data_IF_286074769028
#
_entry.id   IF_286074769028
#
_cell.length_a   1.000
_cell.length_b   1.000
_cell.length_c   1.000
_cell.angle_alpha   90.00
_cell.angle_beta   90.00
_cell.angle_gamma   90.00
#
_symmetry.space_group_name_H-M   'P 1'
#
loop_
_entity.id
_entity.type
_entity.pdbx_description
1 polymer ?
#
# COMPACT_ATOMS: atom_id res chain seq x y z
N UNK A 1 10.71 -13.93 -0.23
CA UNK A 1 10.59 -14.00 -1.64
C UNK A 1 12.05 -13.16 -2.53
N UNK A 2 11.91 -13.31 -3.24
CA UNK A 2 13.08 -12.52 -4.42
C UNK A 2 12.63 -12.41 -5.73
N UNK A 3 12.80 -10.74 -5.76
CA UNK A 3 11.84 -10.11 -6.93
C UNK A 3 13.00 -9.96 -7.56
N UNK A 4 12.94 -9.56 -8.89
CA UNK A 4 13.73 -9.01 -10.20
C UNK A 4 14.51 -7.52 -9.71
N UNK A 5 13.76 -6.91 -8.96
CA UNK A 5 14.25 -5.69 -8.68
C UNK A 5 13.31 -4.61 -8.02
N UNK A 6 13.29 -3.36 -7.35
CA UNK A 6 12.69 -2.60 -6.93
C UNK A 6 11.39 -2.57 -8.36
N UNK A 7 9.98 -1.93 -7.27
CA UNK A 7 9.24 -1.88 -8.35
C UNK A 7 8.64 -3.37 -9.18
N UNK A 8 9.05 -4.25 -9.14
CA UNK A 8 8.99 -5.36 -9.96
C UNK A 8 7.59 -6.28 -9.02
N UNK A 9 7.17 -6.32 -7.71
CA UNK A 9 5.95 -6.75 -7.12
C UNK A 9 6.41 -5.97 -5.79
N UNK A 10 4.89 -5.31 -5.77
CA UNK A 10 4.34 -4.83 -3.95
C UNK A 10 3.29 -5.83 -3.25
N UNK A 11 3.72 -5.69 -2.10
CA UNK A 11 2.81 -6.01 -1.11
C UNK A 11 2.13 -5.41 -0.25
N UNK A 12 0.68 -5.26 -0.55
CA UNK A 12 -0.41 -4.82 -0.17
C UNK A 12 -0.89 -5.12 1.09
N UNK A 13 -1.51 -5.03 2.29
CA UNK A 13 -2.32 -5.26 3.23
C UNK A 13 -2.54 -4.23 3.91
N UNK A 14 -4.09 -4.39 4.42
CA UNK A 14 -5.07 -3.79 5.72
C UNK A 14 -4.75 -4.44 6.58
N UNK A 15 -4.53 -3.50 8.06
CA UNK A 15 -4.59 -3.73 9.15
C UNK A 15 -5.77 -3.72 10.11
N UNK A 16 -6.21 -4.78 10.91
CA UNK A 16 -8.09 -4.37 11.33
C UNK A 16 -7.82 -4.56 12.65
N UNK A 17 -7.07 -4.13 13.75
CA UNK A 17 -6.42 -4.12 14.89
C UNK A 17 -7.20 -2.82 15.67
N UNK A 18 -7.45 -1.79 14.45
CA UNK A 18 -8.50 -0.71 14.67
C UNK A 18 -9.64 -0.90 14.28
N UNK A 19 -10.41 -2.01 14.02
CA UNK A 19 -11.52 -1.80 13.35
C UNK A 19 -13.02 -1.17 14.41
N UNK A 20 -12.67 -1.43 15.59
CA UNK A 20 -13.63 -0.68 16.71
C UNK A 20 -13.89 0.78 16.94
N UNK A 21 -13.30 1.18 15.96
CA UNK A 21 -12.23 2.63 15.84
C UNK A 21 -12.93 3.19 14.54
N UNK A 22 -13.79 2.17 13.56
CA UNK A 22 -13.22 2.24 12.41
C UNK A 22 -12.64 2.88 11.17
N UNK A 23 -11.08 2.08 11.87
CA UNK A 23 -9.43 2.72 11.35
C UNK A 23 -9.40 1.38 10.75
N UNK A 24 -8.80 1.49 9.63
CA UNK A 24 -8.29 0.25 8.90
C UNK A 24 -7.14 1.20 8.18
N UNK A 25 -5.73 0.39 8.83
CA UNK A 25 -4.62 0.86 7.93
C UNK A 25 -4.22 0.06 6.72
N UNK A 26 -4.10 0.87 5.87
CA UNK A 26 -3.66 0.24 4.39
C UNK A 26 -2.24 0.25 4.12
N UNK A 27 -1.24 -0.77 4.05
CA UNK A 27 0.12 -0.59 4.21
C UNK A 27 0.73 -1.20 2.74
N UNK A 28 1.72 -0.72 2.30
CA UNK A 28 1.96 -0.99 1.33
C UNK A 28 3.59 -1.17 1.08
N UNK A 29 4.53 -2.38 1.10
CA UNK A 29 6.02 -2.71 0.43
C UNK A 29 6.32 -2.83 -0.46
N UNK A 30 7.76 -2.48 -0.94
CA UNK A 30 8.20 -2.69 -1.70
C UNK A 30 8.69 -4.07 -2.07
N UNK A 31 8.49 -5.23 -2.46
CA UNK A 31 9.12 -6.74 -2.59
C UNK A 31 10.31 -6.84 -2.66
N UNK A 32 11.34 -5.91 -3.38
CA UNK A 32 12.97 -6.53 -3.71
C UNK A 32 13.59 -5.11 -2.17
N UNK A 33 13.20 -3.81 -2.10
CA UNK A 33 14.02 -2.60 -1.03
C UNK A 33 13.13 -2.60 0.14
N UNK A 34 12.27 -3.75 0.18
CA UNK A 34 11.40 -3.19 1.67
C UNK A 34 11.19 -1.98 1.92
N UNK A 35 10.72 -0.97 0.92
CA UNK A 35 11.03 0.51 1.04
C UNK A 35 9.28 0.60 1.38
N UNK A 36 8.52 1.39 2.10
CA UNK A 36 7.20 1.35 2.25
C UNK A 36 6.48 2.17 1.59
N UNK A 37 6.23 1.19 0.54
CA UNK A 37 5.05 2.52 -1.00
C UNK A 37 4.29 2.95 -0.49
N UNK A 38 3.05 2.75 0.33
CA UNK A 38 1.61 2.70 0.85
C UNK A 38 1.66 2.73 2.41
N UNK A 39 1.38 4.17 3.38
CA UNK A 39 1.00 4.25 4.40
C UNK A 39 -0.12 4.78 4.50
N UNK A 40 -1.76 4.52 4.68
CA UNK A 40 -2.59 4.66 4.65
C UNK A 40 -3.82 4.80 5.85
N UNK A 41 -4.28 5.86 5.96
CA UNK A 41 -5.81 5.16 7.35
C UNK A 41 -6.97 5.74 6.33
N UNK A 42 -7.66 4.79 6.59
CA UNK A 42 -9.02 4.57 5.93
C UNK A 42 -9.65 3.91 7.17
N UNK A 43 -11.23 4.77 6.42
CA UNK A 43 -12.58 4.21 7.43
C UNK A 43 -13.30 3.04 6.74
N UNK A 44 -12.79 2.03 5.88
CA UNK A 44 -13.53 1.39 5.42
C UNK A 44 -12.36 0.42 4.51
N UNK A 45 -12.25 -0.75 4.54
CA UNK A 45 -11.63 -2.38 3.82
C UNK A 45 -12.05 -2.59 2.73
N UNK A 46 -12.62 -2.06 1.60
CA UNK A 46 -13.08 -2.26 0.05
C UNK A 46 -11.68 -2.25 -0.25
N UNK A 47 -11.82 -3.44 -1.54
CA UNK A 47 -10.63 -3.42 -2.54
C UNK A 47 -10.67 -2.17 -3.16
N UNK A 48 -11.60 -1.29 -3.90
CA UNK A 48 -11.46 0.24 -4.26
C UNK A 48 -10.58 0.89 -3.51
N UNK A 49 -10.99 0.99 -1.82
CA UNK A 49 -10.28 1.74 -1.29
C UNK A 49 -8.74 1.63 -1.58
N UNK A 50 -8.17 0.15 -1.52
CA UNK A 50 -6.85 -0.50 -1.62
C UNK A 50 -6.77 -0.07 -3.02
N UNK A 51 -7.34 -0.31 -3.88
CA UNK A 51 -6.75 -0.08 -5.02
C UNK A 51 -7.06 1.60 -5.44
N UNK A 52 -7.27 2.42 -5.10
CA UNK A 52 -6.81 4.07 -5.32
C UNK A 52 -5.82 4.02 -4.44
N UNK A 53 -5.61 3.88 -2.86
CA UNK A 53 -3.99 3.81 -2.43
C UNK A 53 -2.99 3.31 -3.16
N UNK A 54 -2.95 2.36 -3.77
CA UNK A 54 -2.39 1.83 -4.75
C UNK A 54 -1.54 2.81 -5.95
N UNK A 55 -2.92 3.35 -6.52
CA UNK A 55 -2.78 4.11 -7.64
C UNK A 55 -2.43 6.02 -7.31
N UNK A 56 -2.40 6.36 -6.45
CA UNK A 56 -2.02 7.20 -5.97
C UNK A 56 -0.32 7.21 -5.80
N UNK A 57 -0.07 6.60 -4.93
CA UNK A 57 1.47 5.94 -4.59
C UNK A 57 2.10 5.97 -6.30
N UNK A 58 0.88 4.68 -7.11
CA UNK A 58 1.76 4.79 -8.72
C UNK A 58 2.82 5.99 -8.74
N UNK A 59 0.99 7.13 -9.21
CA UNK A 59 0.92 7.99 -9.31
C UNK A 59 2.27 9.15 -8.94
N UNK A 60 2.89 9.25 -7.73
CA UNK A 60 2.98 10.47 -7.02
C UNK A 60 4.61 9.82 -7.59
N UNK A 61 5.05 7.98 -7.25
CA UNK A 61 6.31 7.64 -7.83
C UNK A 61 6.50 8.01 -9.15
N UNK A 62 5.89 8.13 -10.46
CA UNK A 62 6.25 8.38 -11.53
C UNK A 62 6.44 9.66 -11.74
N UNK A 63 6.13 11.00 -10.75
CA UNK A 63 6.38 12.36 -11.26
C UNK A 63 8.16 12.22 -10.67
N UNK A 64 8.71 11.66 -9.93
CA UNK A 64 9.99 12.04 -9.61
C UNK A 64 11.03 10.96 -10.16
N UNK A 65 10.42 10.39 -11.55
CA UNK A 65 11.64 9.66 -12.11
C UNK A 65 11.91 10.40 -13.58
#
# INVERSE_FOLDING_TARGET
YVVAGSNSLWHANTKHRLNRWHLFIVGGIDGFSRFITILECTDNNKAETLLNCFKICVGVRTQHV
#
